data_IF_486140993311
#
_entry.id   IF_486140993311
#
_cell.length_a   1.000
_cell.length_b   1.000
_cell.length_c   1.000
_cell.angle_alpha   90.00
_cell.angle_beta   90.00
_cell.angle_gamma   90.00
#
_symmetry.space_group_name_H-M   'P 1'
#
loop_
_entity.id
_entity.type
_entity.pdbx_description
1 polymer ?
#
# COMPACT_ATOMS: atom_id res chain seq x y z
N UNK A 1 -10.86 -14.67 36.29
CA UNK A 1 -10.88 -13.32 36.76
C UNK A 1 -9.50 -12.42 35.81
N UNK A 2 -8.50 -12.84 36.47
CA UNK A 2 -7.19 -12.33 35.42
C UNK A 2 -7.52 -12.65 33.40
N UNK A 3 -7.17 -13.44 33.36
CA UNK A 3 -7.54 -14.23 32.39
C UNK A 3 -9.01 -13.18 31.53
N UNK A 4 -9.91 -12.94 31.76
CA UNK A 4 -11.18 -12.56 31.38
C UNK A 4 -10.65 -10.89 31.34
N UNK A 5 -10.19 -10.60 32.13
CA UNK A 5 -9.56 -8.89 31.67
C UNK A 5 -8.47 -8.74 30.98
N UNK A 6 -6.94 -9.94 30.66
CA UNK A 6 -6.39 -9.93 29.65
C UNK A 6 -6.97 -10.15 27.90
N UNK A 7 -8.52 -10.67 28.22
CA UNK A 7 -9.24 -10.76 26.95
C UNK A 7 -9.49 -9.04 26.79
N UNK A 8 -10.27 -8.93 27.57
CA UNK A 8 -10.63 -7.50 27.59
C UNK A 8 -10.05 -6.30 26.94
N UNK A 9 -8.57 -6.42 27.50
CA UNK A 9 -7.42 -5.66 27.07
C UNK A 9 -7.28 -6.22 25.23
N UNK A 10 -6.80 -7.22 25.13
CA UNK A 10 -6.44 -7.74 23.87
C UNK A 10 -7.91 -7.50 22.55
N UNK A 11 -9.28 -7.39 23.52
CA UNK A 11 -10.08 -7.40 22.22
C UNK A 11 -10.31 -5.79 22.12
N UNK A 12 -9.55 -5.12 22.96
CA UNK A 12 -9.57 -3.36 22.47
C UNK A 12 -8.46 -2.86 21.08
N UNK A 13 -7.39 -4.02 21.46
CA UNK A 13 -6.63 -3.99 20.49
C UNK A 13 -6.92 -4.66 18.30
N UNK A 14 -8.33 -5.10 18.70
CA UNK A 14 -9.13 -5.30 17.56
C UNK A 14 -9.06 -4.26 16.34
N UNK A 15 -9.94 -2.91 16.52
CA UNK A 15 -10.18 -2.11 16.04
C UNK A 15 -8.72 -1.57 15.43
N UNK A 16 -7.81 -1.32 16.33
CA UNK A 16 -6.78 -0.67 15.72
C UNK A 16 -6.28 -1.98 14.65
N UNK A 17 -6.11 -2.93 15.02
CA UNK A 17 -5.58 -4.25 14.45
C UNK A 17 -6.09 -4.44 12.51
N UNK A 18 -7.16 -4.03 12.41
CA UNK A 18 -8.51 -4.17 11.57
C UNK A 18 -7.93 -2.49 10.60
N UNK A 19 -7.64 -1.57 11.19
CA UNK A 19 -7.30 -0.67 10.18
C UNK A 19 -6.09 -0.80 9.14
N UNK A 20 -5.18 -2.16 9.95
CA UNK A 20 -3.78 -2.49 9.13
C UNK A 20 -4.02 -2.87 7.77
N UNK A 21 -5.44 -3.92 7.94
CA UNK A 21 -5.73 -4.59 6.85
C UNK A 21 -5.85 -3.39 5.36
N UNK A 22 -6.25 -2.40 5.23
CA UNK A 22 -6.72 -1.17 4.52
C UNK A 22 -5.27 -1.08 3.10
N UNK A 23 -3.88 -1.40 4.50
CA UNK A 23 -2.44 -1.09 4.11
C UNK A 23 -1.76 -2.31 3.71
N UNK A 24 -2.02 -3.67 3.83
CA UNK A 24 -1.95 -4.99 3.27
C UNK A 24 -2.42 -4.95 2.34
N UNK A 25 -3.66 -4.17 1.98
CA UNK A 25 -4.33 -4.49 0.83
C UNK A 25 -3.36 -3.55 -0.25
N UNK A 26 -2.85 -1.73 0.38
CA UNK A 26 -2.44 -1.56 -1.20
C UNK A 26 -0.69 -2.18 -1.17
N UNK A 27 -0.50 -2.87 -0.03
CA UNK A 27 1.19 -4.03 -0.63
C UNK A 27 0.88 -4.43 -1.41
N UNK A 28 -0.64 -5.22 -1.68
CA UNK A 28 -0.91 -6.47 -2.63
C UNK A 28 -0.88 -5.80 -3.72
N UNK A 29 -1.05 -4.23 -4.36
CA UNK A 29 -1.39 -4.02 -5.26
C UNK A 29 0.20 -3.21 -5.80
N UNK A 30 0.65 -2.83 -5.10
CA UNK A 30 1.95 -2.53 -5.23
C UNK A 30 2.72 -3.54 -6.24
N UNK A 31 2.65 -5.03 -5.70
CA UNK A 31 2.84 -5.89 -5.97
C UNK A 31 2.36 -6.50 -7.32
N UNK A 32 1.37 -6.40 -7.39
CA UNK A 32 0.90 -6.99 -9.18
C UNK A 32 0.29 -5.84 -9.85
N UNK A 33 -0.86 -4.54 -9.50
CA UNK A 33 -0.64 -3.40 -10.58
C UNK A 33 0.34 -2.77 -11.17
N UNK A 34 1.44 -2.18 -10.11
CA UNK A 34 2.25 -1.62 -10.09
C UNK A 34 3.20 -2.10 -11.51
N UNK A 35 3.58 -3.41 -11.01
CA UNK A 35 4.45 -4.33 -12.18
C UNK A 35 3.60 -3.98 -12.96
N UNK A 36 2.36 -4.52 -13.75
CA UNK A 36 1.88 -4.50 -15.21
C UNK A 36 2.21 -3.18 -15.31
N UNK A 37 1.74 -1.98 -14.96
CA UNK A 37 2.25 -0.74 -15.18
C UNK A 37 3.20 -0.66 -15.75
N UNK A 38 4.14 -1.01 -14.61
CA UNK A 38 6.03 -1.06 -14.97
C UNK A 38 6.50 -1.74 -16.81
N UNK A 39 5.75 -2.45 -16.76
CA UNK A 39 5.62 -3.90 -17.96
C UNK A 39 5.89 -2.25 -19.35
N UNK A 40 4.31 -1.92 -19.37
CA UNK A 40 4.44 -0.80 -20.07
C UNK A 40 5.14 0.45 -20.25
N UNK A 41 5.77 0.96 -19.31
CA UNK A 41 7.07 1.92 -19.28
C UNK A 41 8.28 1.43 -19.98
N UNK A 42 8.86 2.87 -20.16
CA UNK A 42 10.49 2.93 -20.34
C UNK A 42 11.50 2.03 -19.25
N UNK A 43 11.84 1.07 -19.38
CA UNK A 43 12.75 0.20 -18.68
C UNK A 43 14.62 0.46 -18.45
N UNK A 44 14.70 1.52 -19.49
CA UNK A 44 16.12 1.67 -20.07
C UNK A 44 16.28 2.82 -18.84
N UNK A 45 17.21 3.07 -18.07
CA UNK A 45 18.12 3.65 -17.49
C UNK A 45 18.96 4.02 -18.25
N UNK A 46 19.71 3.54 -18.44
CA UNK A 46 21.07 4.15 -19.76
C UNK A 46 20.91 3.06 -20.51
N UNK A 47 21.67 3.91 -22.00
CA UNK A 47 21.77 3.30 -23.05
C UNK A 47 22.14 1.46 -23.12
N UNK A 48 22.86 0.98 -22.36
CA UNK A 48 23.35 -0.19 -22.15
C UNK A 48 22.61 -1.37 -20.94
N UNK A 49 21.45 -0.31 -19.89
CA UNK A 49 21.23 -1.49 -18.87
C UNK A 49 19.52 -0.89 -18.98
N UNK A 50 18.83 -1.98 -18.84
CA UNK A 50 17.36 -2.17 -18.57
C UNK A 50 17.16 -2.97 -17.66
N UNK A 51 16.09 -1.79 -16.29
CA UNK A 51 16.26 -2.56 -15.31
C UNK A 51 14.49 -3.22 -14.78
N UNK A 52 14.63 -4.18 -14.77
CA UNK A 52 13.87 -5.20 -14.56
C UNK A 52 12.61 -4.54 -13.66
N UNK A 53 11.00 -5.11 -14.08
CA UNK A 53 10.00 -4.02 -13.41
C UNK A 53 10.08 -4.81 -12.44
N UNK A 54 10.33 -6.22 -11.74
CA UNK A 54 10.05 -6.77 -10.45
C UNK A 54 11.46 -6.42 -9.93
N UNK A 55 12.21 -5.44 -9.72
CA UNK A 55 13.35 -4.72 -9.17
C UNK A 55 12.93 -3.96 -8.47
N UNK A 56 12.04 -3.26 -9.06
CA UNK A 56 11.00 -2.39 -8.07
C UNK A 56 10.75 -2.34 -7.23
N UNK A 57 10.91 -3.30 -6.58
CA UNK A 57 10.65 -4.30 -5.18
C UNK A 57 11.93 -3.96 -4.22
N UNK A 58 12.97 -4.32 -4.96
CA UNK A 58 14.22 -3.99 -3.69
C UNK A 58 14.53 -2.23 -3.62
N UNK A 59 13.92 -1.54 -4.37
CA UNK A 59 13.46 -0.09 -3.73
C UNK A 59 13.28 0.38 -2.38
N UNK A 60 12.41 -0.25 -2.03
CA UNK A 60 11.67 0.21 -0.47
C UNK A 60 12.41 -0.60 0.47
N UNK A 61 13.07 -1.55 -0.09
CA UNK A 61 13.63 -2.66 0.73
C UNK A 61 15.13 -2.18 0.80
N UNK A 62 16.20 -1.33 0.35
CA UNK A 62 17.10 -0.85 0.53
C UNK A 62 17.06 0.40 1.11
N UNK A 63 16.03 1.05 1.18
CA UNK A 63 15.56 2.56 1.66
C UNK A 63 15.46 1.67 3.55
N UNK A 64 14.17 0.99 3.71
CA UNK A 64 14.29 0.27 4.84
C UNK A 64 15.71 0.07 5.36
N UNK A 65 16.36 -0.93 4.92
CA UNK A 65 17.88 -1.14 5.45
C UNK A 65 18.47 -0.34 5.74
N UNK A 66 18.62 0.91 5.08
CA UNK A 66 19.60 2.13 5.48
C UNK A 66 18.65 2.70 6.32
N UNK A 67 17.42 2.99 6.50
CA UNK A 67 16.82 3.80 7.40
C UNK A 67 16.13 3.96 8.17
N UNK A 68 16.33 2.38 9.08
CA UNK A 68 15.80 1.74 10.12
C UNK A 68 16.84 1.78 11.22
N UNK A 69 18.24 1.95 11.24
CA UNK A 69 19.47 2.34 12.20
C UNK A 69 19.04 4.28 12.32
N UNK A 70 18.91 4.57 11.72
CA UNK A 70 18.56 6.22 11.86
C UNK A 70 17.01 6.88 12.18
N UNK A 71 15.96 5.76 11.96
CA UNK A 71 14.72 5.87 12.49
C UNK A 71 15.08 5.34 14.14
N UNK A 72 15.42 4.43 14.08
CA UNK A 72 15.87 3.40 15.60
C UNK A 72 16.68 5.30 16.96
N UNK A 73 17.76 5.55 16.08
CA UNK A 73 18.27 6.55 16.69
C UNK A 73 17.68 8.04 17.01
N UNK A 74 16.63 8.45 15.65
CA UNK A 74 16.29 9.60 16.11
C UNK A 74 14.60 10.17 16.19
N UNK A 75 13.66 8.83 15.49
CA UNK A 75 12.65 9.05 15.84
C UNK A 75 11.78 7.89 16.79
N UNK A 76 12.78 6.86 16.92
CA UNK A 76 11.82 5.47 17.76
C UNK A 76 11.74 5.78 19.29
N UNK A 77 12.19 6.89 20.10
CA UNK A 77 12.23 7.47 21.53
C UNK A 77 11.03 8.56 21.44
N UNK A 78 10.81 9.30 20.59
CA UNK A 78 9.49 10.05 20.44
C UNK A 78 8.53 10.23 19.59
N UNK A 79 7.91 9.32 19.21
CA UNK A 79 6.62 8.90 18.97
C UNK A 79 6.02 7.94 19.37
N UNK A 80 4.99 7.99 20.04
CA UNK A 80 4.08 6.94 20.40
C UNK A 80 3.98 6.05 19.43
N UNK A 81 3.70 4.41 19.78
CA UNK A 81 3.55 3.33 19.20
C UNK A 81 2.27 3.48 18.02
N UNK A 82 1.34 4.51 18.68
CA UNK A 82 -0.24 4.58 18.01
C UNK A 82 0.42 5.47 16.80
N UNK A 83 1.01 6.73 17.34
CA UNK A 83 1.26 8.00 16.17
C UNK A 83 1.99 7.35 15.14
N UNK A 84 2.97 6.47 15.67
CA UNK A 84 3.54 5.59 14.02
C UNK A 84 2.53 4.93 13.20
N UNK A 85 1.63 4.04 13.79
CA UNK A 85 0.68 3.50 13.08
C UNK A 85 -0.09 4.46 12.49
N UNK A 86 -0.85 5.52 13.15
CA UNK A 86 -1.11 6.79 11.93
C UNK A 86 -0.09 7.39 10.88
N UNK A 87 0.87 7.71 11.27
CA UNK A 87 2.03 7.94 10.26
C UNK A 87 1.82 6.82 9.01
N UNK A 88 2.08 5.90 9.54
CA UNK A 88 2.07 4.65 8.29
C UNK A 88 0.87 4.57 7.33
N UNK A 89 -0.47 4.55 7.97
CA UNK A 89 -1.38 4.46 7.50
C UNK A 89 -1.81 5.78 6.89
N UNK A 90 -1.60 7.31 7.16
CA UNK A 90 -1.30 8.03 5.96
C UNK A 90 -0.36 8.41 5.12
N UNK A 91 0.48 7.78 5.35
CA UNK A 91 1.46 7.69 3.94
C UNK A 91 1.04 6.46 3.12
N UNK A 92 0.18 5.59 3.57
CA UNK A 92 0.22 4.81 2.64
C UNK A 92 -1.38 5.39 1.52
N UNK A 93 -2.05 5.92 2.33
CA UNK A 93 -2.97 6.91 1.89
C UNK A 93 -2.71 7.78 0.59
N UNK A 94 -1.62 8.57 0.78
CA UNK A 94 -0.64 9.37 0.15
C UNK A 94 0.04 8.70 -0.85
N UNK A 95 0.47 7.55 -0.47
CA UNK A 95 1.28 7.11 -1.49
C UNK A 95 0.38 6.41 -2.86
N UNK A 96 -1.04 5.90 -2.07
CA UNK A 96 -1.61 5.71 -3.27
C UNK A 96 -2.12 6.90 -4.67
N UNK A 97 -2.28 7.97 -3.65
CA UNK A 97 -2.76 9.48 -3.92
C UNK A 97 -1.63 9.57 -5.38
N UNK A 98 -0.32 9.42 -5.04
CA UNK A 98 0.72 9.51 -5.81
C UNK A 98 0.59 8.38 -6.90
N UNK A 99 0.15 7.20 -7.09
CA UNK A 99 0.14 6.09 -7.92
C UNK A 99 -0.75 6.78 -8.97
N UNK A 100 -2.01 7.35 -8.35
CA UNK A 100 -3.32 8.10 -9.30
C UNK A 100 -2.66 8.70 -10.07
N UNK A 101 -1.75 9.48 -9.71
CA UNK A 101 -1.49 10.68 -10.33
C UNK A 101 -0.42 10.45 -11.19
N UNK A 102 0.59 9.44 -11.18
CA UNK A 102 1.22 8.90 -11.41
C UNK A 102 0.83 8.13 -12.94
N UNK A 103 -0.12 7.36 -12.90
CA UNK A 103 -0.79 6.75 -14.08
C UNK A 103 -1.63 7.89 -14.80
N UNK A 104 -2.15 8.54 -14.52
CA UNK A 104 -2.90 9.98 -14.98
C UNK A 104 -1.71 10.86 -16.22
N UNK A 105 -0.62 10.79 -15.51
CA UNK A 105 0.44 10.95 -16.00
C UNK A 105 1.02 10.23 -17.52
N UNK A 106 0.77 8.90 -17.06
CA UNK A 106 1.33 7.68 -17.90
C UNK A 106 0.40 7.84 -18.68
N UNK A 107 -0.61 8.24 -19.22
CA UNK A 107 -1.71 7.71 -19.82
C UNK A 107 -1.99 9.09 -20.68
N UNK A 108 -1.82 10.39 -20.28
CA UNK A 108 -1.40 11.58 -21.15
C UNK A 108 -0.03 11.25 -21.53
N UNK A 109 1.34 10.91 -21.43
CA UNK A 109 2.65 10.58 -22.59
C UNK A 109 2.07 9.37 -23.55
N UNK A 110 1.33 8.58 -22.96
CA UNK A 110 0.78 7.54 -24.54
C UNK A 110 -0.20 8.06 -25.32
N UNK A 111 -0.85 8.73 -24.93
CA UNK A 111 -1.94 9.57 -25.80
C UNK A 111 -0.79 10.49 -26.69
N UNK A 112 -0.15 11.23 -25.99
CA UNK A 112 0.64 12.29 -26.69
C UNK A 112 1.54 11.16 -27.39
N UNK A 113 2.11 10.21 -27.75
CA UNK A 113 3.00 9.25 -28.20
C UNK A 113 2.15 8.67 -29.24
N UNK A 114 0.43 8.51 -29.31
CA UNK A 114 -0.20 8.22 -30.01
C UNK A 114 -0.12 6.66 -29.65
N UNK A 115 0.18 6.25 -28.23
CA UNK A 115 0.27 4.75 -28.18
C UNK A 115 -0.72 4.55 -27.35
N UNK A 116 -2.16 3.90 -28.43
CA UNK A 116 -3.28 3.72 -27.66
C UNK A 116 -3.77 1.69 -27.23
N UNK A 117 -2.99 1.04 -27.51
CA UNK A 117 -2.56 -0.44 -27.31
C UNK A 117 -0.91 -0.49 -26.57
N UNK A 118 -1.15 -1.13 -25.19
CA UNK A 118 0.12 -1.21 -24.96
C UNK A 118 1.38 -2.48 -25.59
N UNK A 119 0.34 -3.25 -27.24
CA UNK A 119 1.05 -3.51 -27.85
C UNK A 119 2.26 -2.90 -29.19
N UNK A 120 1.51 -1.55 -29.19
CA UNK A 120 2.35 -0.52 -30.19
C UNK A 120 3.42 0.08 -29.43
N UNK A 121 3.93 -0.28 -28.36
CA UNK A 121 5.34 0.11 -27.94
C UNK A 121 5.28 0.52 -26.28
N UNK A 122 6.32 0.98 -25.91
CA UNK A 122 6.40 1.42 -24.88
C UNK A 122 6.08 2.86 -24.29
N UNK A 123 5.62 3.63 -22.86
CA UNK A 123 5.43 4.46 -23.35
C UNK A 123 6.65 5.44 -22.51
N UNK A 124 6.43 6.49 -23.85
CA UNK A 124 7.78 7.26 -23.16
C UNK A 124 8.18 8.11 -21.80
N UNK A 125 8.05 7.07 -20.69
CA UNK A 125 8.04 7.34 -19.03
C UNK A 125 8.97 6.77 -18.59
N UNK A 126 10.03 7.04 -17.57
CA UNK A 126 11.06 6.03 -16.78
C UNK A 126 10.22 5.37 -15.93
N UNK A 127 10.27 3.98 -15.53
CA UNK A 127 9.66 3.25 -14.86
C UNK A 127 10.21 3.56 -13.32
N UNK A 128 10.98 4.20 -13.55
CA UNK A 128 11.78 5.02 -12.06
C UNK A 128 10.84 6.04 -11.29
N UNK A 129 9.35 6.58 -11.80
CA UNK A 129 8.33 7.34 -11.01
C UNK A 129 7.01 6.30 -10.49
N UNK A 130 7.57 4.85 -10.83
CA UNK A 130 6.53 4.01 -10.16
C UNK A 130 7.97 3.70 -8.84
N UNK A 131 8.78 3.97 -8.73
CA UNK A 131 9.94 4.44 -7.21
C UNK A 131 9.33 5.24 -6.73
N UNK A 132 8.51 6.26 -6.80
CA UNK A 132 7.89 6.99 -5.88
C UNK A 132 7.00 6.47 -4.87
N UNK A 133 6.18 5.80 -5.44
CA UNK A 133 4.98 5.39 -4.90
C UNK A 133 5.60 3.91 -4.02
N UNK A 134 6.22 3.50 -4.62
CA UNK A 134 6.96 1.66 -4.11
C UNK A 134 7.82 2.60 -2.47
N UNK A 135 8.64 3.82 -2.83
CA UNK A 135 9.27 4.41 -1.63
C UNK A 135 8.07 4.69 -0.41
N UNK A 136 7.26 5.54 -0.72
CA UNK A 136 6.24 5.91 0.25
C UNK A 136 5.29 5.07 0.66
N UNK A 137 4.70 3.57 0.34
CA UNK A 137 4.50 2.55 0.80
C UNK A 137 5.63 1.89 1.17
N UNK A 138 6.60 2.12 1.22
CA UNK A 138 8.04 0.98 2.16
C UNK A 138 7.71 1.74 3.00
N UNK A 139 8.39 3.57 3.43
CA UNK A 139 8.41 3.64 4.69
C UNK A 139 7.11 3.87 5.48
N UNK A 140 5.52 3.59 4.79
CA UNK A 140 4.60 3.33 5.82
C UNK A 140 4.64 2.27 6.50
N UNK A 141 4.79 1.28 5.44
CA UNK A 141 4.55 -0.20 6.12
C UNK A 141 5.81 -0.51 7.41
N UNK A 142 7.21 0.11 7.30
CA UNK A 142 8.42 0.03 7.80
C UNK A 142 7.06 0.98 9.62
N UNK A 143 6.81 2.38 9.23
CA UNK A 143 6.24 3.04 10.69
C UNK A 143 4.96 2.30 11.11
N UNK A 144 3.90 1.35 10.30
CA UNK A 144 3.41 0.81 10.69
C UNK A 144 3.51 -0.48 11.47
N UNK A 145 4.63 -1.19 10.97
CA UNK A 145 4.92 -2.48 11.33
C UNK A 145 5.49 -1.93 12.75
N UNK A 146 6.41 -1.13 13.16
CA UNK A 146 7.43 -0.90 14.32
C UNK A 146 6.74 -0.57 15.11
N UNK A 147 5.08 0.60 14.87
CA UNK A 147 4.42 0.98 15.67
C UNK A 147 3.38 -0.19 16.24
N UNK A 148 3.03 -0.97 14.92
CA UNK A 148 1.97 -2.26 15.77
C UNK A 148 2.75 -3.27 16.48
N UNK A 149 4.08 -3.69 16.66
CA UNK A 149 4.79 -4.69 17.05
C UNK A 149 5.05 -4.08 18.48
N UNK A 150 5.38 -2.49 18.59
CA UNK A 150 5.30 -2.00 19.87
C UNK A 150 4.39 -1.99 20.91
N UNK A 151 3.28 -1.41 20.15
CA UNK A 151 1.98 -1.31 20.91
C UNK A 151 1.79 -2.88 21.64
N UNK A 152 1.76 -4.40 20.33
CA UNK A 152 1.37 -5.08 21.06
C UNK A 152 2.04 -5.43 21.90
N UNK A 153 3.55 -5.59 22.26
CA UNK A 153 4.46 -5.71 23.33
C UNK A 153 4.17 -5.11 24.26
N UNK A 154 4.18 -3.99 24.61
CA UNK A 154 3.59 -3.14 25.69
C UNK A 154 1.91 -3.59 26.22
N UNK A 155 0.93 -3.67 25.66
CA UNK A 155 -0.46 -4.03 25.67
C UNK A 155 -0.67 -5.07 26.16
N UNK A 156 0.25 -6.42 25.28
CA UNK A 156 -0.47 -7.81 25.24
C UNK A 156 -0.24 -8.70 26.66
N UNK A 157 -0.87 -9.09 27.19
CA UNK A 157 -0.10 -10.03 27.82
C UNK A 157 0.79 -10.86 27.82
N UNK A 158 1.80 -11.21 28.18
CA UNK A 158 3.30 -11.82 28.45
C UNK A 158 2.63 -13.36 27.36
N UNK A 159 1.77 -13.73 27.96
CA UNK A 159 1.13 -15.74 27.54
C UNK A 159 0.43 -15.93 25.70
N UNK A 160 -0.30 -14.36 25.79
CA UNK A 160 -0.84 -13.53 24.47
C UNK A 160 0.57 -13.40 22.87
N UNK A 161 1.15 -13.10 23.29
CA UNK A 161 2.21 -12.51 22.49
C UNK A 161 1.97 -13.23 21.36
N UNK A 162 2.15 -14.38 20.68
CA UNK A 162 2.43 -15.12 19.70
C UNK A 162 0.79 -15.26 19.03
N UNK A 163 -0.54 -14.89 19.84
CA UNK A 163 -1.56 -14.30 18.91
C UNK A 163 -1.40 -13.31 18.33
N UNK A 164 -0.62 -12.16 18.64
CA UNK A 164 -0.32 -10.40 18.31
C UNK A 164 0.22 -10.92 16.94
N UNK A 165 1.32 -11.75 16.73
CA UNK A 165 2.19 -12.20 15.58
C UNK A 165 1.18 -12.96 14.45
N UNK A 166 0.57 -13.67 14.93
CA UNK A 166 -0.74 -14.57 14.00
C UNK A 166 -1.52 -13.61 13.91
N UNK A 167 -1.72 -12.73 14.27
CA UNK A 167 -3.38 -11.69 14.05
C UNK A 167 -2.03 -10.64 12.80
N UNK A 168 -0.74 -10.23 13.30
CA UNK A 168 -0.05 -9.56 12.16
C UNK A 168 -0.15 -10.36 10.38
N UNK A 169 -0.10 -11.78 10.49
CA UNK A 169 -0.12 -12.35 9.49
C UNK A 169 -1.71 -12.38 8.82
N UNK A 170 -2.70 -12.65 9.80
CA UNK A 170 -3.96 -12.50 9.56
C UNK A 170 -4.36 -11.02 8.48
N UNK A 171 -3.88 -10.30 9.33
CA UNK A 171 -4.34 -8.76 8.74
C UNK A 171 -3.57 -9.05 6.59
N UNK A 172 -2.66 -9.69 7.21
CA UNK A 172 -1.85 -9.34 5.62
C UNK A 172 -2.83 -10.28 4.70
N UNK A 173 -2.92 -11.78 5.29
CA UNK A 173 -4.50 -12.38 4.54
C UNK A 173 -5.37 -11.60 3.77
N UNK A 174 -5.92 -11.25 4.69
CA UNK A 174 -7.34 -10.72 4.54
C UNK A 174 -6.84 -8.97 3.93
N UNK A 175 -6.25 -8.34 4.05
CA UNK A 175 -5.51 -7.18 3.09
C UNK A 175 -5.33 -8.39 1.74
N UNK A 176 -4.81 -8.98 1.60
CA UNK A 176 -4.79 -9.63 0.09
C UNK A 176 -5.92 -10.22 -0.57
N UNK A 177 -6.83 -10.61 -0.02
CA UNK A 177 -8.29 -11.23 -0.09
C UNK A 177 -9.20 -9.86 -0.66
N UNK A 178 -9.08 -9.05 0.62
CA UNK A 178 -9.80 -7.79 0.66
C UNK A 178 -9.06 -6.82 -0.59
N UNK A 179 -7.67 -7.13 -1.59
CA UNK A 179 -7.54 -6.43 -2.47
C UNK A 179 -8.17 -7.10 -4.19
N UNK A 180 -8.23 -9.04 -3.87
CA UNK A 180 -9.05 -9.30 -4.88
C UNK A 180 -10.11 -9.03 -5.28
N UNK A 181 -11.12 -8.33 -4.08
CA UNK A 181 -12.61 -8.18 -4.09
C UNK A 181 -12.49 -7.20 -4.75
N UNK A 182 -11.50 -5.97 -4.04
CA UNK A 182 -11.58 -4.54 -4.71
C UNK A 182 -11.14 -4.59 -5.94
N UNK A 183 -10.49 -5.50 -6.46
CA UNK A 183 -10.47 -5.96 -8.14
C UNK A 183 -11.76 -6.28 -8.52
N UNK A 184 -12.28 -7.10 -8.44
CA UNK A 184 -13.50 -7.56 -8.69
C UNK A 184 -14.58 -6.65 -8.78
N UNK A 185 -14.80 -5.90 -7.56
CA UNK A 185 -15.86 -4.98 -7.45
C UNK A 185 -15.48 -4.05 -8.53
N UNK A 186 -14.03 -3.71 -8.46
CA UNK A 186 -14.04 -2.04 -9.86
C UNK A 186 -14.29 -2.55 -11.08
N UNK A 187 -13.72 -4.04 -11.84
CA UNK A 187 -14.36 -4.41 -12.80
C UNK A 187 -15.89 -4.47 -13.17
N UNK A 188 -16.72 -5.08 -11.60
CA UNK A 188 -17.92 -4.84 -11.93
C UNK A 188 -18.51 -3.70 -11.96
N UNK A 189 -18.01 -2.42 -11.28
CA UNK A 189 -18.61 -0.74 -11.38
C UNK A 189 -18.46 -0.54 -12.57
N UNK A 190 -16.70 -0.80 -13.31
CA UNK A 190 -16.79 -0.06 -15.08
C UNK A 190 -17.58 -0.99 -15.74
N UNK A 191 -18.25 -2.10 -15.96
CA UNK A 191 -18.89 -2.94 -16.78
C UNK A 191 -20.66 -2.12 -16.60
N UNK A 192 -20.49 -1.42 -15.94
CA UNK A 192 -21.93 -0.49 -15.46
C UNK A 192 -21.71 0.89 -15.97
N UNK A 193 -20.88 1.09 -15.78
CA UNK A 193 -20.65 2.83 -16.45
C UNK A 193 -20.25 2.77 -17.27
N UNK A 194 -20.42 3.88 -18.67
CA UNK A 194 -20.15 4.27 -19.79
C UNK A 194 -18.18 3.96 -19.95
N UNK A 195 -17.46 4.26 -18.69
CA UNK A 195 -16.39 4.43 -18.34
C UNK A 195 -15.29 2.84 -18.61
N UNK A 196 -16.22 2.14 -19.06
CA UNK A 196 -15.72 0.52 -19.52
C UNK A 196 -14.78 0.18 -17.93
N UNK A 197 -14.39 -1.10 -17.78
CA UNK A 197 -13.50 -2.03 -17.12
C UNK A 197 -12.18 -1.14 -16.65
N UNK A 198 -12.11 -0.87 -15.36
CA UNK A 198 -11.21 -0.33 -14.79
C UNK A 198 -9.65 -1.38 -14.71
N UNK A 199 -10.08 -2.31 -14.83
CA UNK A 199 -8.50 -3.17 -14.64
C UNK A 199 -8.92 -4.22 -16.14
N UNK A 200 -8.56 -3.53 -17.18
CA UNK A 200 -8.88 -4.38 -18.57
C UNK A 200 -7.86 -5.14 -18.94
N UNK A 201 -8.46 -6.79 -18.78
CA UNK A 201 -7.48 -7.76 -18.82
C UNK A 201 -6.49 -8.11 -19.65
N UNK A 202 -6.43 -7.00 -21.16
CA UNK A 202 -5.92 -7.51 -22.45
C UNK A 202 -4.91 -5.66 -22.99
N UNK A 203 -5.34 -4.92 -22.34
CA UNK A 203 -4.79 -3.60 -22.56
C UNK A 203 -4.65 -2.83 -21.48
N UNK A 204 -4.33 -2.36 -20.52
CA UNK A 204 -4.01 -1.64 -19.47
C UNK A 204 -4.09 -0.26 -19.96
N UNK A 205 -3.35 0.09 -21.09
CA UNK A 205 -3.92 1.14 -21.44
C UNK A 205 -5.09 2.27 -21.97
N UNK A 206 -6.20 0.86 -22.14
CA UNK A 206 -7.57 1.13 -22.15
C UNK A 206 -8.30 0.97 -20.84
N UNK A 207 -7.62 0.37 -19.94
CA UNK A 207 -8.36 0.96 -18.54
C UNK A 207 -8.36 1.82 -17.70
N UNK A 208 -9.19 2.11 -16.47
CA UNK A 208 -8.67 2.92 -15.71
C UNK A 208 -7.95 2.94 -14.64
N UNK A 209 -7.14 2.81 -14.78
CA UNK A 209 -6.17 1.90 -13.49
C UNK A 209 -5.97 3.23 -12.91
N UNK A 210 -5.84 4.23 -12.76
CA UNK A 210 -5.91 5.69 -12.21
C UNK A 210 -7.52 6.00 -11.21
N UNK A 211 -8.63 5.20 -11.50
CA UNK A 211 -9.95 5.36 -10.92
C UNK A 211 -9.82 4.50 -9.97
N UNK A 212 -8.49 3.87 -10.40
CA UNK A 212 -8.69 2.59 -8.90
C UNK A 212 -7.67 2.65 -7.70
N UNK A 213 -6.83 3.10 -8.27
CA UNK A 213 -5.49 3.66 -7.36
C UNK A 213 -6.31 5.41 -6.45
N UNK A 214 -7.06 5.65 -7.28
CA UNK A 214 -7.79 7.39 -6.52
C UNK A 214 -8.90 6.30 -5.66
N UNK A 215 -9.58 5.18 -6.09
CA UNK A 215 -10.72 4.60 -5.08
C UNK A 215 -10.25 4.34 -3.86
N UNK A 216 -8.97 3.35 -4.06
CA UNK A 216 -7.60 2.79 -2.73
C UNK A 216 -7.24 4.36 -1.92
N UNK A 217 -6.94 4.98 -2.52
CA UNK A 217 -6.41 6.45 -1.79
C UNK A 217 -7.40 6.82 -0.70
N UNK A 218 -8.86 6.88 -1.55
CA UNK A 218 -10.39 7.60 -0.48
C UNK A 218 -10.66 6.04 0.45
N UNK A 219 -10.28 4.74 0.24
CA UNK A 219 -10.52 3.74 0.66
C UNK A 219 -9.79 4.38 1.84
N UNK A 220 -8.48 4.06 1.87
CA UNK A 220 -7.18 3.98 3.30
C UNK A 220 -7.54 5.38 3.65
N UNK A 221 -7.64 6.36 3.22
CA UNK A 221 -7.81 7.83 3.98
C UNK A 221 -9.33 7.87 4.76
N UNK A 222 -10.44 7.30 4.34
CA UNK A 222 -11.37 6.68 5.24
C UNK A 222 -11.08 6.05 6.68
N UNK A 223 -10.06 4.90 6.43
CA UNK A 223 -9.52 4.39 7.11
C UNK A 223 -8.24 4.78 8.11
N UNK A 224 -7.83 5.67 7.85
CA UNK A 224 -6.62 6.68 8.31
C UNK A 224 -7.93 7.66 9.58
N UNK A 225 -8.99 7.67 8.94
CA UNK A 225 -9.84 8.76 9.74
C UNK A 225 -10.29 7.66 10.97
N UNK A 226 -10.85 6.63 10.52
CA UNK A 226 -11.83 5.70 11.36
C UNK A 226 -10.73 5.21 12.65
N UNK A 227 -8.96 4.97 12.32
CA UNK A 227 -7.42 4.77 13.01
C UNK A 227 -7.96 5.80 14.08
N UNK A 228 -8.09 7.17 13.25
CA UNK A 228 -7.67 8.54 14.34
C UNK A 228 -8.72 8.43 15.63
N UNK A 229 -10.21 8.15 15.08
CA UNK A 229 -11.04 7.94 16.10
C UNK A 229 -10.86 6.82 17.20
N UNK A 230 -10.63 5.52 16.77
CA UNK A 230 -10.11 4.90 17.87
C UNK A 230 -9.04 4.42 18.59
N UNK A 231 -7.91 5.78 18.07
CA UNK A 231 -6.85 5.61 19.07
C UNK A 231 -7.08 6.81 19.50
N UNK A 232 -7.80 7.53 19.72
CA UNK A 232 -8.42 8.88 20.14
C UNK A 232 -9.44 7.92 21.62
N UNK A 233 -9.84 7.30 21.46
CA UNK A 233 -11.09 6.54 22.33
C UNK A 233 -10.61 5.44 23.01
N UNK A 234 -9.42 5.33 22.70
CA UNK A 234 -8.12 4.18 23.65
C UNK A 234 -7.55 5.13 24.54
#
# INVERSE_FOLDING_TARGET
>A
MQQVEETKKFLRLIPIFLCTIALNCCLAQLQTLSVEQGKTMDTRITHNFKFPVASLYAIPIIFMLIAVPFFHRILGSRLSPLQRIGVGLGLASFSMAVAAIVEVKRKAAAKAAGIVDASQGLVPMSVLWLGCQFLLLGISDMFTLAGMLEFFYQEAPVHMRSLCTTMSWCSSALGYFLSSVLVSLSNLIGSWLPTGEWIASQNLNAGHLELFYAMLAILNLLNFFHYIFWAKWY
#
